data_IF_735364008702
#
_entry.id   IF_735364008702
#
_cell.length_a   1.000
_cell.length_b   1.000
_cell.length_c   1.000
_cell.angle_alpha   90.00
_cell.angle_beta   90.00
_cell.angle_gamma   90.00
#
_symmetry.space_group_name_H-M   'P 1'
#
loop_
_entity.id
_entity.type
_entity.pdbx_description
1 polymer ?
#
# COMPACT_ATOMS: atom_id res chain seq x y z
N UNK A 1 7.70 4.51 -1.20
CA UNK A 1 7.25 4.27 0.65
C UNK A 1 5.63 4.26 -0.36
N UNK A 2 5.21 5.54 -0.52
CA UNK A 2 3.74 5.72 -0.75
C UNK A 2 3.02 4.34 -1.75
N UNK A 3 3.80 3.77 -2.47
CA UNK A 3 3.21 2.93 -3.60
C UNK A 3 3.17 1.69 -2.34
N UNK A 4 3.92 1.29 -1.59
CA UNK A 4 4.08 0.16 -0.80
C UNK A 4 2.61 0.17 0.24
N UNK A 5 2.61 1.66 0.74
CA UNK A 5 1.53 1.41 1.99
C UNK A 5 0.45 1.53 1.41
N UNK A 6 0.13 2.37 0.31
CA UNK A 6 -1.03 2.31 -0.24
C UNK A 6 -1.84 0.45 -0.88
N UNK A 7 -0.41 0.13 -1.38
CA UNK A 7 -0.61 -1.49 -2.02
C UNK A 7 -0.94 -2.19 -0.54
N UNK A 8 -0.53 -1.91 0.39
CA UNK A 8 -0.63 -2.81 1.77
C UNK A 8 -1.83 -2.44 2.21
N UNK A 9 -2.23 -0.99 2.41
CA UNK A 9 -3.38 -0.92 2.89
C UNK A 9 -4.55 -0.76 1.82
N UNK A 10 -4.45 -1.39 0.13
CA UNK A 10 -5.32 -1.01 -0.84
C UNK A 10 -6.16 0.38 -0.33
N UNK A 11 -5.47 1.18 -0.20
CA UNK A 11 -5.55 2.89 -0.32
C UNK A 11 -6.33 3.46 -1.96
N UNK A 12 -7.15 3.41 -2.22
CA UNK A 12 -8.17 3.69 -3.36
C UNK A 12 -8.10 5.27 -3.58
N UNK A 13 -8.05 6.53 -2.30
CA UNK A 13 -8.35 7.75 -3.45
C UNK A 13 -6.45 8.47 -3.01
N UNK A 14 -6.08 7.90 -3.58
CA UNK A 14 -4.92 8.88 -4.38
C UNK A 14 -4.52 7.82 -5.32
N UNK A 15 -3.10 7.60 -5.76
CA UNK A 15 -2.88 7.08 -7.69
C UNK A 15 -3.93 6.97 -7.66
N UNK A 16 -4.00 5.36 -7.25
CA UNK A 16 -5.60 4.19 -7.97
C UNK A 16 -6.08 4.76 -8.07
N UNK A 17 -7.21 5.21 -7.81
CA UNK A 17 -8.37 6.40 -8.23
C UNK A 17 -8.09 7.56 -8.89
N UNK A 18 -6.74 7.49 -9.30
CA UNK A 18 -6.48 8.72 -10.31
C UNK A 18 -6.40 7.97 -11.73
N UNK A 19 -5.54 6.54 -11.46
CA UNK A 19 -5.44 6.07 -12.80
C UNK A 19 -6.70 5.21 -12.97
N UNK A 20 -7.81 4.71 -12.27
CA UNK A 20 -9.18 4.19 -12.43
C UNK A 20 -9.68 5.07 -13.61
N UNK A 21 -9.69 6.93 -13.23
CA UNK A 21 -10.61 8.03 -13.91
C UNK A 21 -10.09 8.27 -15.14
N UNK A 22 -8.71 7.97 -15.43
CA UNK A 22 -8.06 8.00 -16.19
C UNK A 22 -9.05 8.03 -17.88
N UNK A 23 -9.94 7.10 -17.58
CA UNK A 23 -10.84 6.05 -18.82
C UNK A 23 -11.78 7.28 -18.86
N UNK A 24 -11.85 8.16 -17.93
CA UNK A 24 -12.79 9.59 -18.58
C UNK A 24 -12.44 10.68 -18.05
N UNK A 25 -11.72 10.94 -17.74
CA UNK A 25 -10.59 12.33 -17.54
C UNK A 25 -9.23 12.05 -18.28
N UNK A 26 -8.65 12.11 -19.38
CA UNK A 26 -7.24 11.93 -19.28
C UNK A 26 -6.33 13.07 -18.64
N UNK A 27 -7.04 14.31 -17.97
CA UNK A 27 -6.20 15.14 -17.29
C UNK A 27 -6.05 14.98 -15.94
N UNK A 28 -6.40 13.31 -15.07
CA UNK A 28 -6.64 13.24 -13.86
C UNK A 28 -5.17 12.98 -12.94
N UNK A 29 -4.17 12.66 -13.72
CA UNK A 29 -2.92 12.53 -13.18
C UNK A 29 -2.12 13.85 -13.15
N UNK A 30 -2.51 14.93 -13.94
CA UNK A 30 -2.33 16.59 -13.61
C UNK A 30 -3.12 17.04 -12.67
N UNK A 31 -4.06 16.86 -11.68
CA UNK A 31 -4.34 16.92 -10.90
C UNK A 31 -3.73 16.96 -9.40
N UNK A 32 -4.07 18.08 -8.86
CA UNK A 32 -3.29 17.50 -7.24
C UNK A 32 -3.91 16.48 -6.74
N UNK A 33 -3.56 15.78 -6.04
CA UNK A 33 -3.42 15.01 -5.26
C UNK A 33 -3.93 15.36 -3.53
N UNK A 34 -5.26 15.35 -3.10
CA UNK A 34 -5.53 16.67 -2.05
C UNK A 34 -5.09 15.29 -0.39
N UNK A 35 -4.87 14.33 -0.45
CA UNK A 35 -4.73 13.74 0.62
C UNK A 35 -3.18 13.52 0.76
N UNK A 36 -2.64 14.12 -0.15
CA UNK A 36 -1.38 13.82 -0.04
C UNK A 36 -0.10 15.19 0.06
N UNK A 37 0.51 15.67 1.09
CA UNK A 37 1.44 16.96 1.26
C UNK A 37 2.82 16.40 1.26
N UNK A 38 3.24 17.56 0.37
CA UNK A 38 4.93 17.61 0.87
C UNK A 38 5.24 18.60 1.87
N UNK A 39 5.90 17.96 2.79
CA UNK A 39 6.52 19.25 3.94
C UNK A 39 7.56 19.95 3.01
N UNK A 40 7.39 21.17 3.30
CA UNK A 40 8.13 22.04 2.91
C UNK A 40 9.50 22.57 3.69
N UNK A 41 10.06 21.82 4.49
CA UNK A 41 10.94 21.80 4.92
C UNK A 41 11.96 20.46 4.83
N UNK A 42 11.41 19.44 4.04
CA UNK A 42 12.27 18.16 3.73
C UNK A 42 11.41 17.63 2.87
N UNK A 43 11.96 16.74 1.99
CA UNK A 43 11.19 16.05 0.41
C UNK A 43 10.39 14.80 0.98
N UNK A 44 9.68 15.12 2.21
CA UNK A 44 9.13 13.73 2.92
C UNK A 44 7.51 14.24 2.44
N UNK A 45 6.73 13.19 2.40
CA UNK A 45 5.36 12.93 2.41
C UNK A 45 4.70 12.88 3.59
N UNK A 46 3.77 13.39 3.74
CA UNK A 46 2.78 13.54 4.69
C UNK A 46 1.38 12.60 4.30
N UNK A 47 1.18 11.70 4.36
CA UNK A 47 0.35 11.06 4.07
C UNK A 47 -1.30 11.13 5.11
N UNK A 48 -1.89 11.85 4.36
CA UNK A 48 -3.25 12.27 5.23
C UNK A 48 -4.62 11.30 4.52
N UNK A 49 -5.78 11.49 5.26
CA UNK A 49 -7.00 10.58 4.81
C UNK A 49 -6.74 9.28 4.42
N UNK A 50 -6.27 8.48 5.28
CA UNK A 50 -6.20 6.94 4.76
C UNK A 50 -7.17 6.16 5.36
N UNK A 51 -8.85 6.76 5.66
CA UNK A 51 -9.68 5.73 5.85
C UNK A 51 -10.27 4.57 5.05
N UNK A 52 -9.99 5.34 3.61
CA UNK A 52 -10.38 4.30 2.53
C UNK A 52 -9.36 3.77 1.87
N UNK A 53 -8.30 2.81 3.15
CA UNK A 53 -7.74 1.71 3.63
C UNK A 53 -8.11 0.50 4.11
N UNK A 54 -7.18 -0.17 4.06
CA UNK A 54 -7.68 -2.03 5.13
C UNK A 54 -9.17 -2.23 5.13
N UNK A 55 -10.30 -1.78 5.29
CA UNK A 55 -11.36 -2.30 5.49
C UNK A 55 -12.30 -1.58 4.61
N UNK A 56 -12.25 -0.61 4.20
CA UNK A 56 -13.28 -0.20 3.14
C UNK A 56 -12.08 -0.64 1.61
N UNK A 57 -11.12 -0.83 1.62
CA UNK A 57 -10.36 -0.96 0.67
C UNK A 57 -10.45 -2.68 0.05
N UNK A 58 -10.70 -3.07 1.01
CA UNK A 58 -10.56 -4.57 1.22
C UNK A 58 -11.45 -5.04 0.46
N UNK A 59 -12.60 -4.38 0.61
CA UNK A 59 -14.24 -4.34 0.23
C UNK A 59 -14.28 -4.07 -1.43
N UNK A 60 -13.10 -3.59 -2.16
CA UNK A 60 -13.29 -2.45 -3.26
C UNK A 60 -11.49 -3.31 -4.00
N UNK A 61 -11.35 -4.74 -3.68
CA UNK A 61 -10.25 -5.04 -4.53
C UNK A 61 -10.53 -5.80 -5.50
N UNK A 62 -11.52 -6.59 -5.88
CA UNK A 62 -12.14 -6.87 -7.55
C UNK A 62 -12.28 -5.73 -8.58
N UNK A 63 -12.30 -4.37 -7.86
CA UNK A 63 -12.51 -3.26 -8.95
C UNK A 63 -11.13 -2.60 -9.01
N UNK A 64 -9.96 -2.35 -7.63
CA UNK A 64 -9.08 -1.45 -7.64
C UNK A 64 -7.58 -2.71 -7.66
N UNK A 65 -7.92 -4.22 -7.44
CA UNK A 65 -6.80 -4.76 -7.22
C UNK A 65 -5.74 -4.58 -8.71
N UNK A 66 -6.55 -4.49 -9.79
CA UNK A 66 -5.27 -4.47 -11.14
C UNK A 66 -4.57 -3.14 -10.56
N UNK A 67 -5.15 -2.08 -10.38
CA UNK A 67 -4.70 -0.54 -10.43
C UNK A 67 -3.49 -0.68 -9.21
N UNK A 68 -3.90 -1.26 -8.41
CA UNK A 68 -2.64 -1.53 -7.15
C UNK A 68 -1.62 -2.32 -8.10
N UNK A 69 -1.44 -3.23 -8.41
CA UNK A 69 -0.66 -3.92 -9.45
C UNK A 69 0.34 -3.36 -10.22
N UNK A 70 -0.29 -2.81 -10.80
CA UNK A 70 0.05 -1.82 -11.97
C UNK A 70 0.73 -0.96 -11.42
N UNK A 71 0.95 -0.31 -10.01
CA UNK A 71 1.46 0.69 -9.85
C UNK A 71 2.74 -0.37 -8.94
N UNK A 72 2.60 -1.14 -8.06
CA UNK A 72 3.94 -1.98 -7.80
C UNK A 72 4.46 -2.66 -8.70
N UNK A 73 4.03 -2.77 -10.52
CA UNK A 73 5.07 -3.67 -11.09
C UNK A 73 5.72 -2.73 -11.77
N UNK A 74 5.73 -1.68 -11.59
CA UNK A 74 6.32 -0.37 -12.17
C UNK A 74 7.66 0.24 -10.90
N UNK A 75 7.43 -0.34 -10.16
CA UNK A 75 9.04 -0.27 -9.27
C UNK A 75 9.75 -1.53 -9.23
N UNK A 76 11.09 -0.98 -9.62
CA UNK A 76 12.29 -1.87 -8.84
C UNK A 76 13.12 -1.37 -8.17
N UNK A 77 12.76 0.40 -7.72
CA UNK A 77 13.61 1.02 -6.50
C UNK A 77 13.23 0.96 -5.23
N UNK A 78 13.48 0.61 -4.19
CA UNK A 78 13.06 0.47 -2.92
C UNK A 78 13.78 0.77 -1.89
N UNK A 79 13.49 1.82 -0.91
CA UNK A 79 14.06 2.42 0.30
C UNK A 79 14.45 1.04 1.27
N UNK A 80 15.52 0.71 1.60
CA UNK A 80 16.22 -0.56 2.01
C UNK A 80 15.14 -0.14 3.50
N UNK A 81 15.36 0.16 4.31
CA UNK A 81 14.57 0.71 5.37
C UNK A 81 12.75 -0.22 5.81
N UNK A 82 12.41 0.24 4.80
CA UNK A 82 11.18 -0.14 3.94
C UNK A 82 11.32 -1.50 3.80
N UNK A 83 11.70 -2.10 3.13
CA UNK A 83 12.11 -3.26 2.77
C UNK A 83 11.98 -4.49 4.04
N UNK A 84 12.79 -3.81 4.33
CA UNK A 84 13.47 -4.48 6.17
C UNK A 84 12.36 -4.85 6.57
N UNK A 85 11.61 -3.25 7.05
CA UNK A 85 10.24 -3.54 7.94
C UNK A 85 8.97 -4.61 6.93
N UNK A 86 9.01 -4.49 5.53
CA UNK A 86 8.30 -5.44 4.95
C UNK A 86 8.54 -6.96 5.12
N UNK A 87 9.73 -7.24 5.32
CA UNK A 87 10.84 -8.75 5.85
C UNK A 87 10.08 -8.92 7.27
N UNK A 88 10.78 -8.05 8.76
CA UNK A 88 10.09 -8.11 9.38
C UNK A 88 8.67 -8.52 10.04
N UNK A 89 7.49 -8.01 8.97
CA UNK A 89 6.21 -7.87 9.15
C UNK A 89 6.13 -9.69 8.27
N UNK A 90 6.92 -9.87 7.59
CA UNK A 90 6.66 -11.48 6.91
C UNK A 90 6.99 -11.98 7.71
N UNK A 91 7.90 -12.45 8.66
CA UNK A 91 8.20 -12.97 9.24
C UNK A 91 7.34 -13.23 10.54
N UNK A 92 6.92 -12.55 10.92
CA UNK A 92 6.00 -12.28 12.02
C UNK A 92 4.14 -13.10 11.16
N UNK A 93 4.47 -14.38 11.51
CA UNK A 93 3.04 -15.02 11.57
C UNK A 93 2.06 -14.79 12.30
N UNK A 94 2.22 -12.96 13.30
CA UNK A 94 1.13 -13.00 13.85
C UNK A 94 1.02 -11.45 13.29
N UNK A 95 1.00 -11.04 12.27
CA UNK A 95 0.70 -9.57 11.65
C UNK A 95 -0.51 -8.96 12.15
N UNK A 96 -1.95 -10.20 12.21
CA UNK A 96 -2.78 -9.40 12.57
C UNK A 96 -2.57 -9.35 14.27
N UNK A 97 -2.26 -10.08 14.96
CA UNK A 97 -1.44 -9.44 16.36
C UNK A 97 -0.45 -8.26 16.57
N UNK A 98 0.60 -7.72 15.71
CA UNK A 98 1.41 -7.16 15.73
C UNK A 98 0.07 -5.66 15.65
N UNK A 99 -0.56 -5.89 14.50
CA UNK A 99 -1.73 -4.52 14.13
C UNK A 99 -2.41 -4.42 15.41
N UNK A 100 -3.10 -5.72 15.66
CA UNK A 100 -3.92 -5.28 17.30
C UNK A 100 -3.52 -4.81 18.30
N UNK A 101 -1.52 -4.91 18.63
CA UNK A 101 -1.05 -4.10 19.51
C UNK A 101 -0.62 -2.77 18.93
N UNK A 102 -0.86 -2.19 18.59
CA UNK A 102 -0.69 -1.08 18.02
C UNK A 102 -1.84 -0.37 17.40
N UNK A 103 -3.09 -0.57 17.42
CA UNK A 103 -4.08 -0.36 17.58
C UNK A 103 -4.70 0.46 18.85
N UNK A 104 -5.49 1.22 18.81
CA UNK A 104 -6.58 1.57 20.04
C UNK A 104 -7.08 0.28 20.76
N UNK A 105 -7.27 0.94 21.90
CA UNK A 105 -8.07 -0.68 22.76
C UNK A 105 -9.15 -0.97 21.56
N UNK A 106 -10.10 -2.03 22.10
CA UNK A 106 -10.60 -2.69 20.71
C UNK A 106 -12.57 -1.68 21.38
N UNK A 107 -12.19 -1.12 22.59
CA UNK A 107 -13.65 -0.30 22.91
C UNK A 107 -13.75 1.09 21.80
N UNK A 108 -12.44 1.38 21.32
CA UNK A 108 -12.22 2.37 20.19
C UNK A 108 -12.58 1.89 19.21
N UNK A 109 -11.71 1.15 18.44
CA UNK A 109 -11.62 0.50 17.08
C UNK A 109 -11.97 -1.29 17.30
N UNK A 110 -12.83 -1.62 16.20
CA UNK A 110 -12.79 -2.76 15.95
C UNK A 110 -11.66 -3.91 15.64
N UNK A 111 -11.39 -5.19 16.06
CA UNK A 111 -10.15 -5.83 15.46
C UNK A 111 -10.22 -5.86 13.69
N UNK A 112 -9.35 -5.93 13.08
CA UNK A 112 -9.38 -5.71 11.69
C UNK A 112 -9.53 -7.28 11.66
N UNK A 113 -10.71 -8.27 10.87
CA UNK A 113 -11.45 -9.14 10.43
C UNK A 113 -10.16 -10.04 9.81
N UNK A 114 -10.14 -11.38 10.34
CA UNK A 114 -9.46 -12.77 9.83
C UNK A 114 -9.14 -12.56 8.44
N UNK A 115 -10.47 -12.57 7.23
CA UNK A 115 -10.41 -12.02 6.24
C UNK A 115 -9.33 -11.21 5.15
N UNK A 116 -9.19 -10.43 6.20
CA UNK A 116 -8.63 -8.63 5.76
C UNK A 116 -7.20 -9.26 6.26
N UNK A 117 -7.04 -9.80 7.44
CA UNK A 117 -5.56 -10.29 7.92
C UNK A 117 -4.70 -11.35 6.74
N UNK A 118 -5.52 -11.63 6.33
CA UNK A 118 -5.56 -12.86 5.06
C UNK A 118 -5.02 -11.94 3.55
N UNK A 119 -5.77 -11.00 3.57
CA UNK A 119 -5.45 -9.55 2.47
C UNK A 119 -4.28 -9.69 2.82
N UNK A 120 -4.13 -8.61 3.86
CA UNK A 120 -2.91 -8.24 4.09
C UNK A 120 -1.25 -9.10 3.97
N UNK A 121 -1.37 -10.36 4.65
CA UNK A 121 -0.37 -11.52 4.32
C UNK A 121 -0.07 -11.54 3.11
N UNK A 122 -1.19 -11.70 1.87
CA UNK A 122 -0.98 -11.83 0.55
C UNK A 122 -0.25 -10.35 -0.03
N UNK A 123 -0.56 -9.63 0.59
CA UNK A 123 -0.52 -8.23 -0.18
C UNK A 123 1.65 -7.95 0.13
N UNK A 124 2.01 -8.43 1.27
CA UNK A 124 3.50 -8.41 2.25
C UNK A 124 3.94 -9.13 1.04
N UNK A 125 3.44 -10.63 1.12
CA UNK A 125 4.10 -11.74 0.23
C UNK A 125 4.36 -11.13 -1.38
N UNK A 126 3.55 -10.39 -1.91
CA UNK A 126 3.63 -10.33 -3.22
C UNK A 126 4.70 -9.00 -3.18
N UNK A 127 4.46 -7.77 -2.32
CA UNK A 127 5.80 -6.71 -2.45
C UNK A 127 7.46 -7.51 -2.07
N UNK A 128 7.37 -8.65 -1.51
CA UNK A 128 8.46 -8.97 -1.45
C UNK A 128 8.80 -9.97 -2.56
N UNK A 129 7.62 -10.28 -3.28
CA UNK A 129 8.22 -11.49 -4.74
C UNK A 129 8.91 -10.09 -6.17
N UNK A 130 8.02 -9.48 -5.73
CA UNK A 130 8.27 -7.53 -6.69
C UNK A 130 9.72 -7.31 -6.36
N UNK A 131 10.23 -7.14 -5.34
CA UNK A 131 11.62 -6.77 -4.73
C UNK A 131 12.73 -7.78 -5.70
N UNK A 132 12.29 -9.18 -5.23
CA UNK A 132 13.26 -10.01 -5.83
C UNK A 132 13.17 -10.63 -7.44
N UNK A 133 11.90 -10.71 -7.78
CA UNK A 133 11.84 -10.17 -9.40
C UNK A 133 12.81 -9.14 -9.68
N UNK A 134 12.65 -7.47 -9.61
CA UNK A 134 13.68 -6.85 -9.73
C UNK A 134 14.92 -7.62 -9.44
N UNK A 135 15.48 -7.67 -8.09
CA UNK A 135 16.91 -8.13 -7.92
C UNK A 135 17.19 -9.11 -8.98
N UNK A 136 16.59 -10.32 -9.76
CA UNK A 136 16.73 -11.15 -10.50
C UNK A 136 17.01 -10.61 -11.75
N UNK A 137 16.16 -9.49 -11.98
CA UNK A 137 16.39 -8.97 -13.68
C UNK A 137 17.56 -7.71 -13.80
N UNK A 138 17.78 -7.13 -12.82
CA UNK A 138 19.22 -6.27 -12.59
C UNK A 138 20.65 -7.25 -12.51
N UNK A 139 20.21 -8.13 -11.94
CA UNK A 139 21.39 -9.42 -12.20
C UNK A 139 21.61 -10.16 -13.90
N UNK A 140 20.81 -9.63 -14.54
CA UNK A 140 20.54 -10.07 -16.10
C UNK A 140 21.19 -9.11 -16.89
N UNK A 141 21.60 -7.88 -16.51
CA UNK A 141 21.85 -6.67 -17.53
C UNK A 141 23.18 -6.44 -16.82
#
# INVERSE_FOLDING_TARGET
DLIIFDYLTANLDRVANNLYNLQWNPDMLSSPTHNLQRVSTSDLLVFLDNESGLLHGYRLLDKYEPYHNLLLDALCVFRKSTIDAVISLSTSNQLGFVLSRHLPSQDMLPSLPEKNVNFLNQRVRRILRQVEDCSRKLHLI
#
